data_IF_354353608795
#
_entry.id   IF_354353608795
#
_cell.length_a   1.000
_cell.length_b   1.000
_cell.length_c   1.000
_cell.angle_alpha   90.00
_cell.angle_beta   90.00
_cell.angle_gamma   90.00
#
_symmetry.space_group_name_H-M   'P 1'
#
loop_
_entity.id
_entity.type
_entity.pdbx_description
1 polymer ?
#
# COMPACT_ATOMS: atom_id res chain seq x y z
N UNK A 1 -14.59 -6.50 -10.91
CA UNK A 1 -13.64 -6.34 -11.93
C UNK A 1 -14.14 -4.65 -12.63
N UNK A 2 -15.34 -4.62 -13.05
CA UNK A 2 -16.18 -3.54 -13.21
C UNK A 2 -15.96 -2.22 -12.29
N UNK A 3 -16.00 -2.30 -10.62
CA UNK A 3 -15.51 -1.34 -9.68
C UNK A 3 -14.11 -1.02 -9.85
N UNK A 4 -13.11 -2.04 -10.34
CA UNK A 4 -12.27 -2.18 -9.83
C UNK A 4 -11.27 -0.67 -11.37
N UNK A 5 -12.10 -1.49 -12.16
CA UNK A 5 -11.05 -0.64 -13.72
C UNK A 5 -12.19 1.14 -13.49
N UNK A 6 -13.50 0.84 -13.02
CA UNK A 6 -14.20 2.60 -12.92
C UNK A 6 -12.85 3.33 -12.05
N UNK A 7 -12.21 2.36 -10.39
CA UNK A 7 -11.23 2.96 -9.84
C UNK A 7 -9.98 3.47 -10.18
N UNK A 8 -9.50 2.62 -10.63
CA UNK A 8 -8.51 3.14 -11.82
C UNK A 8 -8.58 4.60 -12.45
N UNK A 9 -9.64 4.70 -13.02
CA UNK A 9 -10.06 5.57 -13.55
C UNK A 9 -10.21 6.95 -12.94
N UNK A 10 -11.41 6.58 -12.15
CA UNK A 10 -12.00 8.32 -11.59
C UNK A 10 -10.91 8.32 -10.19
N UNK A 11 -9.92 7.25 -9.94
CA UNK A 11 -9.28 7.99 -8.85
C UNK A 11 -8.35 9.38 -8.89
N UNK A 12 -7.25 9.20 -10.10
CA UNK A 12 -6.73 10.61 -10.43
C UNK A 12 -7.51 11.68 -10.70
N UNK A 13 -9.00 11.69 -10.99
CA UNK A 13 -9.80 12.73 -11.53
C UNK A 13 -10.08 13.38 -10.15
N UNK A 14 -10.31 12.56 -9.49
CA UNK A 14 -10.46 12.79 -7.80
C UNK A 14 -9.64 13.73 -6.71
N UNK A 15 -8.36 13.40 -7.38
CA UNK A 15 -7.13 13.61 -6.79
C UNK A 15 -6.63 14.85 -7.17
N UNK A 16 -7.27 14.91 -8.51
CA UNK A 16 -6.64 16.31 -9.47
C UNK A 16 -7.82 17.52 -8.59
N UNK A 17 -8.90 17.15 -8.77
CA UNK A 17 -10.32 17.92 -7.91
C UNK A 17 -9.73 18.41 -6.44
N UNK A 18 -9.24 17.66 -5.84
CA UNK A 18 -8.81 17.73 -4.36
C UNK A 18 -7.69 18.57 -4.79
N UNK A 19 -6.32 18.80 -5.52
CA UNK A 19 -5.29 19.51 -5.70
C UNK A 19 -5.88 20.84 -6.58
N UNK A 20 -6.68 21.21 -7.10
CA UNK A 20 -7.48 22.47 -7.92
C UNK A 20 -8.35 23.11 -6.78
N UNK A 21 -8.76 22.38 -5.63
CA UNK A 21 -9.41 23.39 -4.55
C UNK A 21 -8.28 23.50 -3.21
N UNK A 22 -6.99 23.12 -3.92
CA UNK A 22 -5.60 23.96 -3.10
C UNK A 22 -5.75 22.74 -2.05
N UNK A 23 -5.64 21.64 -1.75
CA UNK A 23 -5.27 20.23 -0.83
C UNK A 23 -3.96 20.10 -1.13
N UNK A 24 -3.54 20.02 -0.20
CA UNK A 24 -2.34 19.49 -0.62
C UNK A 24 -2.52 17.44 -0.45
N UNK A 25 -2.61 17.29 -1.50
CA UNK A 25 -2.41 15.58 -0.99
C UNK A 25 -1.07 14.81 -1.26
N UNK A 26 -0.43 14.19 -0.72
CA UNK A 26 0.48 13.53 -0.38
C UNK A 26 0.49 11.91 -0.31
N UNK A 27 0.59 11.22 -1.06
CA UNK A 27 0.48 9.47 -0.91
C UNK A 27 1.91 8.95 -0.97
N UNK A 28 1.75 8.05 0.20
CA UNK A 28 2.92 7.19 1.06
C UNK A 28 2.45 5.46 0.60
N UNK A 29 3.84 5.10 0.16
CA UNK A 29 3.60 3.77 -0.28
C UNK A 29 4.86 2.97 0.57
N UNK A 30 4.65 2.35 1.31
CA UNK A 30 5.55 1.93 2.45
C UNK A 30 6.12 0.10 2.17
N UNK A 31 7.70 0.52 1.12
CA UNK A 31 8.19 -0.95 0.38
C UNK A 31 8.47 -1.84 1.49
N UNK A 32 8.25 -2.83 1.89
CA UNK A 32 8.88 -4.05 2.89
C UNK A 32 9.32 -4.92 2.06
N UNK A 33 9.85 -5.65 2.24
CA UNK A 33 10.81 -6.69 1.69
C UNK A 33 9.74 -7.69 1.86
N UNK A 34 10.03 -9.05 1.19
CA UNK A 34 8.97 -10.12 1.56
C UNK A 34 10.07 -10.87 3.27
N UNK A 35 11.21 -11.15 2.78
CA UNK A 35 12.00 -11.48 3.82
C UNK A 35 11.58 -10.68 5.37
N UNK A 36 11.73 -9.38 5.28
CA UNK A 36 11.96 -8.60 6.25
C UNK A 36 9.89 -8.60 6.97
N UNK A 37 8.96 -8.59 6.52
CA UNK A 37 7.69 -8.91 6.42
C UNK A 37 7.74 -9.76 7.25
N UNK A 38 8.00 -11.24 6.46
CA UNK A 38 8.30 -12.51 7.11
C UNK A 38 8.42 -12.43 8.67
N UNK A 39 9.94 -11.98 8.81
CA UNK A 39 10.59 -12.06 10.33
C UNK A 39 9.75 -11.14 11.19
N UNK A 40 8.86 -9.92 10.58
CA UNK A 40 8.34 -9.04 11.48
C UNK A 40 6.88 -9.92 12.00
N UNK A 41 6.42 -10.49 11.06
CA UNK A 41 5.42 -11.78 11.85
C UNK A 41 5.98 -12.90 12.56
N UNK A 42 6.63 -13.35 12.38
CA UNK A 42 7.40 -14.07 13.10
C UNK A 42 7.43 -13.97 15.10
N UNK A 43 8.04 -12.61 15.07
CA UNK A 43 8.46 -11.56 15.91
C UNK A 43 7.11 -11.52 16.94
N UNK A 44 5.92 -10.82 15.87
CA UNK A 44 4.96 -10.73 16.39
C UNK A 44 3.91 -11.45 16.89
N UNK A 45 4.09 -12.88 16.96
CA UNK A 45 3.70 -14.03 17.15
C UNK A 45 3.82 -14.21 18.37
N UNK A 46 5.51 -14.20 18.60
CA UNK A 46 6.00 -14.43 19.82
C UNK A 46 6.00 -13.31 20.69
N UNK A 47 5.55 -12.03 20.34
CA UNK A 47 5.39 -10.92 21.62
C UNK A 47 3.90 -10.98 21.76
N UNK A 48 3.68 -11.03 22.99
CA UNK A 48 2.01 -11.53 23.99
C UNK A 48 1.59 -9.93 23.66
N UNK A 49 2.47 -8.33 23.64
CA UNK A 49 1.59 -7.31 23.67
C UNK A 49 1.51 -7.21 21.85
N UNK A 50 1.68 -7.82 21.34
CA UNK A 50 1.58 -7.28 19.83
C UNK A 50 1.05 -7.74 19.32
N UNK A 51 0.12 -9.84 20.08
CA UNK A 51 -0.40 -10.49 18.86
C UNK A 51 -1.39 -10.10 18.44
N UNK A 52 -2.35 -8.73 18.88
CA UNK A 52 -3.26 -8.64 18.30
C UNK A 52 -3.60 -7.94 17.16
N UNK A 53 -2.55 -7.55 16.94
CA UNK A 53 -1.91 -6.80 15.26
C UNK A 53 -1.57 -8.10 14.65
N UNK A 54 -2.13 -9.44 14.73
CA UNK A 54 -2.36 -10.37 13.83
C UNK A 54 -3.55 -10.64 13.70
N UNK A 55 -4.08 -10.47 12.22
CA UNK A 55 -5.12 -10.90 11.53
C UNK A 55 -4.98 -12.61 10.81
N UNK A 56 -6.08 -13.05 10.49
CA UNK A 56 -6.18 -14.03 9.89
C UNK A 56 -5.56 -13.77 8.51
N UNK A 57 -6.16 -12.54 7.91
CA UNK A 57 -6.02 -11.69 6.53
C UNK A 57 -4.22 -11.33 6.87
N UNK A 58 -3.50 -11.20 7.55
CA UNK A 58 -2.23 -10.62 7.31
C UNK A 58 -1.51 -12.27 6.57
N UNK A 59 -1.81 -13.77 6.83
CA UNK A 59 -1.22 -14.72 6.83
C UNK A 59 -1.48 -15.15 5.39
N UNK A 60 -2.95 -14.53 4.69
CA UNK A 60 -3.31 -14.94 3.68
C UNK A 60 -2.65 -13.44 2.48
N UNK A 61 -2.29 -12.14 3.07
CA UNK A 61 -1.39 -11.48 2.29
C UNK A 61 -0.35 -12.13 1.79
N UNK A 62 0.35 -12.85 3.27
CA UNK A 62 1.63 -13.24 2.65
C UNK A 62 1.73 -14.50 1.62
N UNK A 63 1.04 -14.91 1.55
CA UNK A 63 0.69 -16.14 0.16
C UNK A 63 0.55 -15.29 -0.51
N UNK A 64 0.04 -14.20 -0.89
CA UNK A 64 -0.66 -13.35 -1.89
C UNK A 64 0.26 -12.35 -2.24
N UNK A 65 1.31 -12.04 -1.54
CA UNK A 65 2.66 -10.80 -1.87
C UNK A 65 2.56 -10.47 -3.39
N UNK A 66 2.95 -11.71 -4.26
CA UNK A 66 2.95 -11.71 -5.53
C UNK A 66 1.85 -10.70 -6.07
N UNK A 67 0.62 -11.23 -6.09
CA UNK A 67 -1.10 -10.78 -6.36
C UNK A 67 -1.13 -9.07 -5.74
N UNK A 68 -0.39 -8.55 -4.46
CA UNK A 68 -0.43 -7.08 -3.78
C UNK A 68 0.56 -6.51 -4.63
N UNK A 69 1.85 -6.99 -4.71
CA UNK A 69 2.81 -6.77 -5.84
C UNK A 69 2.53 -6.01 -7.00
N UNK A 70 2.09 -6.77 -8.20
CA UNK A 70 0.82 -6.57 -9.66
C UNK A 70 0.03 -5.81 -9.17
N UNK A 71 -1.07 -5.58 -8.17
CA UNK A 71 -1.62 -4.79 -7.88
C UNK A 71 -1.36 -3.45 -7.28
N UNK A 72 -0.09 -2.99 -7.17
CA UNK A 72 0.60 -2.22 -6.34
C UNK A 72 1.17 -1.35 -7.63
N UNK A 73 1.52 -2.57 -8.47
CA UNK A 73 2.00 -2.02 -9.89
C UNK A 73 1.43 -1.34 -11.19
N UNK A 74 0.05 -2.23 -10.97
CA UNK A 74 -1.33 -1.62 -11.98
C UNK A 74 -1.86 -0.13 -11.33
N UNK A 75 -2.08 -0.26 -9.75
CA UNK A 75 -2.59 1.09 -8.81
C UNK A 75 -1.47 2.25 -9.60
N UNK A 76 -0.71 2.37 -9.33
CA UNK A 76 0.82 2.98 -9.62
C UNK A 76 0.75 3.50 -11.13
N UNK A 77 0.36 2.90 -11.94
CA UNK A 77 0.57 3.31 -13.40
C UNK A 77 -0.74 4.22 -13.72
N UNK A 78 -1.77 3.45 -12.94
CA UNK A 78 -2.91 4.71 -13.61
C UNK A 78 -2.80 5.86 -12.38
N UNK A 79 -2.61 6.25 -11.16
CA UNK A 79 -2.56 7.31 -10.06
C UNK A 79 -1.44 7.67 -9.42
N UNK A 80 -0.26 7.31 -10.43
CA UNK A 80 0.64 8.52 -9.98
C UNK A 80 0.67 9.34 -11.14
N UNK A 81 0.15 10.69 -10.47
CA UNK A 81 0.13 11.67 -11.44
C UNK A 81 1.09 12.97 -10.91
N UNK A 82 1.12 13.64 -11.97
CA UNK A 82 2.02 14.74 -11.35
C UNK A 82 2.09 15.84 -10.63
N UNK A 83 0.36 16.12 -10.64
CA UNK A 83 0.13 16.56 -9.62
C UNK A 83 -0.27 15.91 -7.95
N UNK A 84 -0.62 14.87 -7.83
CA UNK A 84 -0.62 13.97 -6.85
C UNK A 84 0.37 12.99 -7.21
N UNK A 85 2.02 12.79 -6.45
CA UNK A 85 2.72 11.52 -7.07
C UNK A 85 2.51 10.78 -5.53
N UNK A 86 3.19 9.50 -6.05
CA UNK A 86 3.49 8.71 -5.40
C UNK A 86 4.90 8.63 -4.80
N UNK A 87 4.61 8.48 -3.25
CA UNK A 87 6.23 8.15 -3.08
C UNK A 87 6.53 7.02 -2.52
N UNK A 88 7.29 5.74 -3.19
CA UNK A 88 7.98 5.08 -2.31
C UNK A 88 8.89 4.84 -1.32
N UNK A 89 8.17 4.70 0.39
CA UNK A 89 9.03 4.56 1.16
C UNK A 89 9.80 3.55 1.55
N UNK A 90 10.94 2.91 1.40
CA UNK A 90 11.45 1.72 1.81
C UNK A 90 11.55 1.53 3.45
N UNK A 91 11.00 0.78 3.89
CA UNK A 91 10.72 0.26 5.67
C UNK A 91 11.09 -0.84 5.83
N UNK A 92 12.10 -1.09 5.17
CA UNK A 92 12.90 -2.53 6.14
C UNK A 92 13.88 -1.75 7.26
N UNK A 93 14.36 -0.85 7.40
CA UNK A 93 14.11 -0.08 8.78
C UNK A 93 13.25 0.53 8.84
N UNK A 94 13.23 0.70 10.34
CA UNK A 94 11.75 1.75 11.05
C UNK A 94 12.34 2.92 11.03
N UNK A 95 13.46 3.22 10.86
CA UNK A 95 13.87 4.63 12.00
C UNK A 95 14.37 5.35 10.39
#
# INVERSE_FOLDING_TARGET
>A
EEQHQEFLRTCPEFERMLVRSGIILLKYWFSVSYEEQSRRFAARNREPLKRWKLSEMDLEEHRLYVRYSMAKDTTFQYTDIKQAPWYVVPSDDKR
#
